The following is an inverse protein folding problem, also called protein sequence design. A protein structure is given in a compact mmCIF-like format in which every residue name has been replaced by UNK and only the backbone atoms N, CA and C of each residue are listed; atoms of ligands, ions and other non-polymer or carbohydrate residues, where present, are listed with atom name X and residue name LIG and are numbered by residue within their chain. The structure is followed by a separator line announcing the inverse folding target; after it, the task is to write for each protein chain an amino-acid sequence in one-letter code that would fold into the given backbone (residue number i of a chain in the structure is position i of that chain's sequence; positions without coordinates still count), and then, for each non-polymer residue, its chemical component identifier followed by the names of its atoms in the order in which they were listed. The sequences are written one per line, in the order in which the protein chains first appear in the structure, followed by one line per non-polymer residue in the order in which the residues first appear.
data_IF_357500653083
#
_entry.id   IF_357500653083
#
_cell.length_a   1.000
_cell.length_b   1.000
_cell.length_c   1.000
_cell.angle_alpha   90.00
_cell.angle_beta   90.00
_cell.angle_gamma   90.00
#
_symmetry.space_group_name_H-M   'P 1'
#
loop_
_entity.id
_entity.type
_entity.pdbx_description
1 polymer ?
#
# COMPACT_ATOMS: atom_id res chain seq x y z
N UNK A 1 10.01 4.49 -46.74
CA UNK A 1 10.89 4.36 -46.23
C UNK A 1 11.06 5.41 -45.07
N UNK A 2 10.14 5.15 -43.74
CA UNK A 2 10.08 5.69 -42.37
C UNK A 2 11.53 5.09 -41.88
N UNK A 3 12.57 6.12 -41.76
CA UNK A 3 14.45 6.04 -41.24
C UNK A 3 13.71 6.07 -39.67
N UNK A 4 13.19 5.31 -38.96
CA UNK A 4 13.16 5.15 -37.33
C UNK A 4 14.58 6.03 -36.51
N UNK A 5 14.78 6.80 -36.29
CA UNK A 5 15.69 7.35 -35.36
C UNK A 5 15.76 6.96 -34.14
N UNK A 6 16.78 5.41 -34.00
CA UNK A 6 16.78 5.25 -33.00
C UNK A 6 17.46 5.97 -31.44
N UNK A 7 16.53 6.35 -30.71
CA UNK A 7 17.03 6.50 -29.67
C UNK A 7 17.84 6.15 -28.57
N UNK A 8 18.82 6.70 -28.56
CA UNK A 8 20.17 5.54 -27.77
C UNK A 8 20.64 6.66 -26.09
N UNK A 9 21.28 5.69 -25.46
CA UNK A 9 21.67 6.53 -24.35
C UNK A 9 20.01 7.53 -23.05
N UNK A 10 18.98 7.26 -24.07
CA UNK A 10 18.39 7.93 -22.20
C UNK A 10 18.35 7.25 -21.51
N UNK A 11 18.51 7.85 -20.39
CA UNK A 11 17.75 7.26 -18.79
C UNK A 11 16.56 8.01 -18.45
N UNK A 12 15.81 6.67 -17.49
CA UNK A 12 14.83 7.53 -16.80
C UNK A 12 14.51 7.88 -15.50
N UNK A 13 16.12 7.80 -14.95
CA UNK A 13 17.03 8.43 -13.94
C UNK A 13 16.36 7.80 -12.74
N UNK A 14 14.97 6.74 -12.43
CA UNK A 14 14.95 5.92 -11.30
C UNK A 14 15.68 5.58 -10.44
N UNK A 15 16.62 4.43 -11.23
CA UNK A 15 17.68 4.22 -10.32
C UNK A 15 18.30 5.23 -9.88
N UNK A 16 18.40 6.78 -9.45
CA UNK A 16 19.09 7.68 -8.57
C UNK A 16 18.04 8.03 -7.74
N UNK A 17 16.53 7.66 -7.46
CA UNK A 17 15.59 7.98 -6.84
C UNK A 17 15.81 7.56 -5.75
N UNK A 18 15.88 8.15 -4.39
CA UNK A 18 15.71 7.65 -2.97
C UNK A 18 14.88 7.78 -2.19
N UNK A 19 14.58 7.08 -1.17
CA UNK A 19 13.82 7.24 -0.77
C UNK A 19 13.05 9.52 -0.08
N UNK A 20 13.82 9.66 0.11
CA UNK A 20 13.86 11.35 0.38
C UNK A 20 13.23 11.68 -1.10
N UNK A 21 13.15 11.78 -1.83
CA UNK A 21 13.03 12.19 -2.98
C UNK A 21 11.27 12.02 -3.00
N UNK A 22 10.80 10.66 -2.86
CA UNK A 22 9.59 10.59 -3.00
C UNK A 22 8.79 11.46 -1.55
N UNK A 23 9.37 11.30 -0.63
CA UNK A 23 9.12 12.16 0.60
C UNK A 23 9.15 13.39 0.40
N UNK A 24 10.13 13.85 -0.30
CA UNK A 24 9.85 15.30 -0.93
C UNK A 24 10.28 16.64 0.38
N UNK A 25 9.81 17.82 -0.26
CA UNK A 25 10.05 18.99 0.28
C UNK A 25 9.07 20.18 0.39
N UNK A 26 8.80 20.48 1.83
CA UNK A 26 7.42 21.46 1.94
C UNK A 26 7.69 22.69 1.34
N UNK A 27 9.25 23.23 1.71
CA UNK A 27 9.67 24.51 0.73
C UNK A 27 10.18 24.00 -0.80
N UNK A 28 10.51 23.01 -1.57
CA UNK A 28 10.12 22.43 -3.04
C UNK A 28 8.74 22.56 -3.41
N UNK A 29 8.18 21.79 -2.72
CA UNK A 29 6.22 21.27 -3.08
C UNK A 29 6.50 19.99 -4.23
N UNK A 30 8.04 19.17 -3.57
CA UNK A 30 7.94 18.01 -4.22
C UNK A 30 7.60 16.97 -3.74
N UNK A 31 7.83 15.22 -4.00
CA UNK A 31 7.46 14.52 -3.47
C UNK A 31 5.73 14.00 -3.46
N UNK A 32 5.87 13.75 -1.45
CA UNK A 32 4.77 13.82 -0.88
C UNK A 32 4.31 15.06 -0.62
N UNK A 33 5.22 15.66 -0.55
CA UNK A 33 5.05 17.06 0.20
C UNK A 33 3.95 18.49 -1.17
N UNK A 34 4.37 17.64 -2.61
CA UNK A 34 3.21 18.39 -3.17
C UNK A 34 2.17 17.64 -3.05
N UNK A 35 1.49 16.65 -2.30
CA UNK A 35 0.31 16.39 -1.98
C UNK A 35 -0.48 17.46 -1.11
N UNK A 36 0.29 18.40 -0.09
CA UNK A 36 -0.24 19.56 0.65
C UNK A 36 -1.47 20.67 0.30
N UNK A 37 -1.18 20.37 -1.12
CA UNK A 37 -2.52 21.60 -1.47
C UNK A 37 -3.43 21.07 -1.32
N UNK A 38 -3.61 19.44 -1.65
CA UNK A 38 -5.04 18.67 -1.67
C UNK A 38 -5.85 18.78 -0.29
N UNK A 39 -6.95 19.88 -0.31
CA UNK A 39 -7.95 19.36 0.86
C UNK A 39 -8.35 18.83 1.76
N UNK A 40 -8.85 17.78 0.66
CA UNK A 40 -9.84 16.75 1.07
C UNK A 40 -8.62 14.99 1.00
N UNK A 41 -7.50 15.30 0.71
CA UNK A 41 -6.82 13.74 0.78
C UNK A 41 -7.11 13.31 1.94
N UNK A 42 -7.39 11.95 1.63
CA UNK A 42 -7.81 10.94 2.65
C UNK A 42 -7.30 9.38 2.81
N UNK A 43 -6.25 9.35 1.81
CA UNK A 43 -5.84 7.74 1.33
C UNK A 43 -4.45 8.08 0.93
N UNK A 44 -3.50 7.72 1.12
CA UNK A 44 -2.32 8.32 0.50
C UNK A 44 -0.98 6.69 0.73
N UNK A 45 -0.44 6.55 -0.28
CA UNK A 45 0.34 5.47 -0.46
C UNK A 45 1.81 5.77 -1.44
N UNK A 46 2.59 4.95 -1.38
CA UNK A 46 3.68 5.34 -1.96
C UNK A 46 4.44 4.16 -2.41
N UNK A 47 3.83 3.60 -3.85
CA UNK A 47 3.29 2.50 -4.46
C UNK A 47 5.37 1.80 -4.44
N UNK A 48 5.36 0.79 -4.53
CA UNK A 48 6.89 -0.09 -4.47
C UNK A 48 8.09 0.64 -3.21
N UNK A 49 7.64 1.40 -2.39
CA UNK A 49 8.50 2.24 -1.92
C UNK A 49 8.11 1.55 0.05
N UNK A 50 8.68 0.55 -0.04
CA UNK A 50 8.89 -0.29 1.41
C UNK A 50 9.91 -0.59 2.58
N UNK A 51 10.58 0.80 2.21
CA UNK A 51 11.58 1.08 3.85
C UNK A 51 11.55 1.59 4.61
N UNK A 52 11.61 1.29 5.63
CA UNK A 52 11.47 1.71 6.80
C UNK A 52 10.96 3.16 6.98
N UNK A 53 12.36 3.75 5.89
CA UNK A 53 12.28 5.33 6.11
C UNK A 53 10.95 6.03 4.95
N UNK A 54 10.50 5.27 4.01
CA UNK A 54 9.22 5.48 3.49
C UNK A 54 8.31 4.91 4.53
N UNK A 55 7.96 4.02 4.57
CA UNK A 55 6.79 4.10 5.64
C UNK A 55 6.72 4.98 6.69
N UNK A 56 8.12 5.58 7.76
CA UNK A 56 7.86 6.17 8.73
C UNK A 56 7.65 7.61 8.47
N UNK A 57 8.04 8.19 7.08
CA UNK A 57 7.89 9.10 6.46
C UNK A 57 6.27 9.50 5.85
N UNK A 58 5.64 8.52 5.72
CA UNK A 58 4.23 8.20 5.32
C UNK A 58 3.70 8.78 5.88
N UNK A 59 3.58 7.25 7.47
CA UNK A 59 2.86 7.44 8.56
C UNK A 59 3.04 9.26 9.61
N UNK A 60 3.99 9.54 9.40
CA UNK A 60 4.39 11.23 10.08
C UNK A 60 4.23 11.78 9.22
N UNK A 61 3.71 11.93 7.84
CA UNK A 61 2.94 12.89 7.01
C UNK A 61 1.34 12.83 6.97
N UNK A 62 0.51 11.43 7.49
CA UNK A 62 -0.55 11.10 7.61
C UNK A 62 -0.80 12.15 9.57
N UNK A 63 -0.08 11.81 10.13
CA UNK A 63 -0.35 11.75 11.52
C UNK A 63 -0.13 13.75 11.43
N UNK A 64 1.19 14.06 11.67
CA UNK A 64 1.44 15.66 12.07
C UNK A 64 1.01 16.58 10.64
N UNK A 65 1.57 16.08 9.49
CA UNK A 65 1.33 16.95 8.08
C UNK A 65 -0.30 16.98 8.16
N UNK A 66 -1.13 16.23 7.86
CA UNK A 66 -2.13 16.32 8.10
C UNK A 66 -3.02 15.57 8.96
N UNK A 67 -2.60 15.82 9.78
CA UNK A 67 -3.04 16.29 11.65
C UNK A 67 -4.38 15.44 11.77
N UNK A 68 -3.83 13.65 11.20
CA UNK A 68 -4.35 12.69 11.55
C UNK A 68 -5.32 12.43 10.56
N UNK A 69 -5.69 13.25 9.82
CA UNK A 69 -6.94 13.49 8.62
C UNK A 69 -6.83 12.36 7.83
N UNK A 70 -5.53 11.77 7.21
CA UNK A 70 -5.33 10.79 6.45
C UNK A 70 -4.86 9.68 6.64
N UNK A 71 -4.74 8.75 5.91
CA UNK A 71 -4.67 7.05 6.20
C UNK A 71 -4.03 6.56 5.39
N UNK A 72 -2.52 6.11 5.63
CA UNK A 72 -1.67 5.49 5.10
C UNK A 72 -1.57 3.71 4.75
N UNK A 73 -1.73 3.23 3.26
CA UNK A 73 -1.53 2.60 2.83
C UNK A 73 -0.02 1.91 2.21
N UNK A 74 0.20 1.26 3.33
CA UNK A 74 1.94 0.77 3.25
C UNK A 74 1.96 -1.15 2.37
N UNK A 75 2.97 -0.98 1.55
CA UNK A 75 3.71 -2.49 0.90
C UNK A 75 4.59 -2.53 1.34
N UNK A 76 4.92 -3.87 0.97
CA UNK A 76 6.22 -4.75 1.66
C UNK A 76 6.79 -4.97 0.56
N UNK A 77 8.04 -5.06 0.40
CA UNK A 77 8.90 -5.57 -0.80
C UNK A 77 8.28 -7.03 -1.60
N UNK A 78 9.20 -6.63 -2.26
CA UNK A 78 8.80 -7.89 -3.39
C UNK A 78 9.34 -9.45 -3.05
N UNK A 79 8.80 -10.75 -2.91
CA UNK A 79 9.56 -11.76 -2.99
C UNK A 79 9.72 -12.18 -1.30
N UNK A 80 9.17 -11.25 -0.14
CA UNK A 80 9.18 -11.16 0.94
C UNK A 80 8.02 -12.85 1.32
N UNK A 81 8.47 -13.65 2.58
CA UNK A 81 7.83 -14.43 2.60
C UNK A 81 7.15 -14.17 4.22
N UNK A 82 6.21 -14.96 4.96
CA UNK A 82 5.42 -14.48 5.81
C UNK A 82 6.63 -14.20 6.84
N UNK A 83 7.88 -14.96 7.18
CA UNK A 83 8.81 -14.79 8.23
C UNK A 83 9.89 -13.43 8.04
N UNK A 84 10.15 -13.41 6.54
CA UNK A 84 10.30 -12.18 6.13
C UNK A 84 9.36 -10.97 6.52
N UNK A 85 8.52 -10.87 6.64
CA UNK A 85 7.26 -9.63 6.58
C UNK A 85 7.23 -9.27 8.42
N UNK A 86 7.31 -10.43 9.29
CA UNK A 86 7.02 -10.44 10.27
C UNK A 86 8.79 -9.93 10.98
N UNK A 87 9.95 -10.24 10.16
CA UNK A 87 10.84 -9.88 10.92
C UNK A 87 11.02 -8.42 10.73
N UNK A 88 10.29 -8.15 9.06
CA UNK A 88 10.43 -6.52 8.81
C UNK A 88 9.26 -5.65 10.12
N UNK A 89 8.33 -6.20 10.04
CA UNK A 89 7.58 -4.79 10.41
C UNK A 89 8.18 -5.19 12.33
N UNK A 90 8.79 -5.97 13.05
CA UNK A 90 8.57 -6.18 14.24
C UNK A 90 10.37 -5.64 13.88
N UNK A 91 11.00 -5.93 13.50
CA UNK A 91 12.58 -5.74 13.59
C UNK A 91 13.04 -4.20 12.71
N UNK A 92 13.31 -4.26 11.83
CA UNK A 92 14.07 -3.50 10.80
C UNK A 92 12.89 -2.24 10.40
N UNK A 93 11.66 -2.99 9.90
CA UNK A 93 10.66 -1.78 9.79
C UNK A 93 10.24 -0.72 11.30
N UNK A 94 10.22 -1.67 12.23
CA UNK A 94 9.81 -1.17 13.61
C UNK A 94 8.50 -0.47 12.87
N UNK A 95 7.51 -1.21 12.30
CA UNK A 95 6.05 -0.22 12.19
C UNK A 95 5.04 -1.05 13.19
N UNK A 96 5.31 -2.22 13.45
CA UNK A 96 3.99 -3.07 14.68
C UNK A 96 3.77 -1.51 15.77
N UNK A 97 2.50 -1.91 15.80
CA UNK A 97 2.17 -0.97 17.14
C UNK A 97 2.57 0.72 16.78
N UNK A 98 2.85 0.65 15.63
CA UNK A 98 3.57 2.75 15.26
C UNK A 98 2.66 3.30 15.27
N UNK A 99 1.07 3.17 14.55
CA UNK A 99 0.47 3.98 14.03
C UNK A 99 -1.05 3.45 13.96
N UNK A 100 -2.36 4.16 14.32
CA UNK A 100 -3.53 3.50 13.84
C UNK A 100 -3.72 4.08 12.37
N UNK A 101 -3.00 5.38 12.05
CA UNK A 101 -3.43 5.92 10.94
C UNK A 101 -2.49 5.40 9.40
N UNK A 102 -2.40 4.07 9.78
CA UNK A 102 -1.76 3.15 8.69
C UNK A 102 -2.05 1.80 8.76
N UNK A 103 -2.00 0.96 7.20
CA UNK A 103 -2.14 -0.41 7.33
C UNK A 103 -1.02 -0.66 6.64
N UNK A 104 -0.78 -2.27 6.49
CA UNK A 104 0.50 -2.83 6.16
C UNK A 104 -0.49 -4.26 5.13
N UNK A 105 0.31 -4.48 4.13
CA UNK A 105 -0.32 -5.41 3.02
C UNK A 105 0.59 -6.64 2.26
N UNK A 106 0.01 -7.56 2.41
CA UNK A 106 1.06 -8.89 2.24
C UNK A 106 0.41 -9.46 1.66
N UNK A 107 1.01 -10.21 0.87
CA UNK A 107 2.14 -10.17 -0.31
C UNK A 107 2.14 -9.05 -1.41
N UNK A 108 2.62 -8.32 -2.53
CA UNK A 108 1.99 -8.09 -3.80
C UNK A 108 1.57 -8.76 -4.75
N UNK A 109 0.53 -8.05 -5.55
CA UNK A 109 0.10 -8.66 -6.24
C UNK A 109 0.19 -9.20 -7.84
N UNK A 110 -0.14 -9.87 -8.58
CA UNK A 110 0.20 -10.06 -9.53
C UNK A 110 -1.33 -9.78 -10.95
N UNK A 111 -0.10 -9.35 -11.80
CA UNK A 111 -1.64 -8.93 -12.61
C UNK A 111 -1.10 -8.90 -14.22
N UNK A 112 -1.63 -8.43 -15.43
CA UNK A 112 -1.25 -8.91 -16.39
C UNK A 112 -0.63 -8.00 -16.99
N UNK A 113 0.73 -7.80 -17.64
CA UNK A 113 1.47 -6.89 -17.86
C UNK A 113 0.53 -5.91 -19.41
N UNK A 114 0.18 -4.52 -19.05
CA UNK A 114 -0.34 -3.46 -20.27
C UNK A 114 0.60 -3.66 -21.79
N UNK A 115 2.06 -4.17 -21.36
CA UNK A 115 2.59 -4.17 -22.86
C UNK A 115 3.61 -5.46 -22.70
N UNK A 116 2.90 -6.65 -23.19
CA UNK A 116 3.74 -7.96 -23.02
C UNK A 116 4.19 -8.17 -24.19
N UNK A 117 4.03 -7.35 -25.43
CA UNK A 117 4.68 -7.65 -27.09
C UNK A 117 6.34 -6.45 -27.00
N UNK A 118 6.56 -5.81 -25.73
CA UNK A 118 8.04 -5.42 -25.60
C UNK A 118 8.76 -6.28 -25.18
N UNK A 119 10.40 -6.39 -25.91
CA UNK A 119 10.92 -7.67 -26.22
C UNK A 119 11.49 -7.56 -24.67
N UNK A 120 11.59 -8.72 -23.65
CA UNK A 120 11.63 -9.42 -23.06
C UNK A 120 10.86 -8.96 -21.39
N UNK A 121 10.24 -8.85 -21.79
CA UNK A 121 8.60 -8.25 -20.68
C UNK A 121 8.08 -9.49 -20.69
N UNK A 122 7.75 -10.04 -19.34
CA UNK A 122 7.14 -11.00 -18.91
C UNK A 122 5.64 -11.02 -19.22
N UNK A 123 4.87 -11.91 -19.36
CA UNK A 123 3.45 -11.80 -19.41
C UNK A 123 2.57 -11.32 -18.33
N UNK A 124 2.90 -11.00 -16.77
CA UNK A 124 2.54 -10.84 -15.60
C UNK A 124 3.63 -9.70 -15.21
N UNK A 125 2.67 -8.98 -14.35
CA UNK A 125 3.92 -7.89 -13.55
C UNK A 125 3.54 -8.53 -12.01
N UNK A 126 4.50 -8.17 -11.02
CA UNK A 126 4.41 -8.08 -9.77
C UNK A 126 4.24 -6.58 -9.58
N UNK A 127 3.13 -6.37 -8.77
CA UNK A 127 2.76 -5.10 -8.52
C UNK A 127 2.63 -4.40 -7.16
N UNK A 128 3.03 -3.44 -6.34
CA UNK A 128 2.60 -3.07 -4.98
C UNK A 128 1.46 -3.25 -4.85
N UNK A 129 0.01 -3.89 -4.06
CA UNK A 129 -1.15 -3.68 -3.70
C UNK A 129 -1.85 -2.04 -3.45
N UNK A 130 -1.03 -1.28 -3.05
CA UNK A 130 -1.47 -0.01 -2.22
C UNK A 130 -2.28 0.20 -3.12
N UNK A 131 -2.22 0.67 -4.79
CA UNK A 131 -3.07 1.23 -5.25
C UNK A 131 -4.55 0.23 -5.45
N UNK A 132 -4.80 -0.84 -5.65
CA UNK A 132 -5.61 -1.54 -5.60
C UNK A 132 -6.33 -1.46 -4.35
N UNK A 133 -5.66 -1.53 -3.46
CA UNK A 133 -6.03 -1.38 -1.98
C UNK A 133 -7.00 -0.04 -1.51
N UNK A 134 -6.29 1.11 -2.23
CA UNK A 134 -6.77 2.13 -2.27
C UNK A 134 -8.24 2.28 -3.03
N UNK A 135 -7.83 1.49 -4.10
CA UNK A 135 -9.41 1.54 -4.86
C UNK A 135 -10.47 0.68 -4.20
N UNK A 136 -10.05 -0.30 -3.44
CA UNK A 136 -10.78 -1.19 -2.75
C UNK A 136 -11.80 0.22 -1.60
N UNK A 137 -10.89 0.55 -0.69
CA UNK A 137 -11.60 1.95 -0.10
C UNK A 137 -12.17 2.59 -0.85
N UNK A 138 -11.92 3.07 -1.57
CA UNK A 138 -12.63 4.38 -2.57
C UNK A 138 -14.12 4.01 -2.67
N UNK A 139 -14.04 2.29 -3.21
CA UNK A 139 -15.12 1.78 -3.62
C UNK A 139 -16.57 1.61 -2.25
N UNK A 140 -15.46 1.11 -1.32
CA UNK A 140 -16.43 1.18 0.08
C UNK A 140 -16.73 2.53 0.28
N UNK A 141 -16.46 3.25 0.50
CA UNK A 141 -16.92 4.63 0.87
C UNK A 141 -17.44 5.17 -0.27
N UNK A 142 -17.83 4.65 -1.03
CA UNK A 142 -18.95 5.18 -2.06
C UNK A 142 -20.54 4.30 -1.50
N UNK A 143 -20.56 3.76 -0.52
CA UNK A 143 -21.44 3.21 -0.18
C UNK A 143 -22.24 1.94 -1.08
N UNK A 144 -21.22 1.12 -1.71
CA UNK A 144 -21.84 -0.17 -2.23
C UNK A 144 -21.72 -1.21 -1.73
N UNK A 145 -20.99 -0.76 -0.59
CA UNK A 145 -20.56 -1.95 0.60
C UNK A 145 -20.91 -1.29 2.11
N UNK A 146 -21.77 -0.61 2.23
CA UNK A 146 -22.05 0.16 3.74
C UNK A 146 -21.45 1.28 4.14
N UNK A 147 -20.92 1.85 2.87
CA UNK A 147 -19.84 3.19 3.13
C UNK A 147 -18.48 2.50 4.05
N UNK A 148 -17.73 4.16 4.95
CA UNK A 148 -16.23 4.20 5.55
C UNK A 148 -16.37 3.29 6.57
N UNK A 149 -17.50 3.00 7.18
CA UNK A 149 -17.83 1.74 8.66
C UNK A 149 -17.43 0.27 8.39
N UNK A 150 -17.31 0.26 6.85
CA UNK A 150 -17.59 -1.15 6.18
C UNK A 150 -15.98 -1.52 6.13
N UNK A 151 -15.47 -2.59 6.54
CA UNK A 151 -14.22 -3.27 6.69
C UNK A 151 -13.98 -3.78 5.35
N UNK A 152 -13.30 -3.13 4.55
CA UNK A 152 -12.70 -3.29 3.32
C UNK A 152 -11.71 -3.90 3.22
N UNK A 153 -11.87 -5.43 3.37
CA UNK A 153 -11.67 -6.58 3.52
C UNK A 153 -12.95 -7.85 3.17
N UNK A 154 -12.28 -9.19 2.65
CA UNK A 154 -12.91 -10.60 2.69
C UNK A 154 -13.73 -10.71 1.33
N UNK A 155 -14.08 -11.97 0.85
CA UNK A 155 -14.40 -12.34 -0.56
C UNK A 155 -15.06 -11.07 -1.61
N UNK A 156 -15.92 -10.79 -1.03
CA UNK A 156 -16.44 -9.90 -1.85
C UNK A 156 -16.05 -8.25 -1.89
N UNK A 157 -16.38 -7.82 -0.98
CA UNK A 157 -15.73 -6.15 -0.41
C UNK A 157 -14.35 -6.38 -0.52
N UNK A 158 -13.67 -7.28 -0.23
CA UNK A 158 -12.10 -6.61 -0.43
C UNK A 158 -11.65 -7.05 -1.81
N UNK A 159 -12.28 -7.55 -2.52
CA UNK A 159 -12.14 -7.91 -3.96
C UNK A 159 -11.29 -7.00 -4.50
N UNK A 160 -9.80 -7.31 -4.91
CA UNK A 160 -8.99 -6.31 -5.72
C UNK A 160 -9.41 -6.60 -6.95
N UNK A 161 -9.81 -5.24 -7.81
CA UNK A 161 -9.82 -5.43 -9.72
C UNK A 161 -8.82 -5.47 -10.40
N UNK A 162 -8.52 -6.35 -11.08
CA UNK A 162 -7.44 -6.64 -12.51
C UNK A 162 -6.14 -7.03 -11.97
N UNK A 163 -6.09 -7.73 -10.56
CA UNK A 163 -5.51 -8.73 -9.70
C UNK A 163 -5.89 -10.06 -9.93
N UNK A 164 -4.80 -10.77 -11.10
CA UNK A 164 -4.80 -12.48 -11.13
C UNK A 164 -4.83 -13.43 -10.03
N UNK A 165 -3.91 -12.54 -9.25
CA UNK A 165 -3.48 -13.42 -7.55
C UNK A 165 -2.22 -12.83 -7.00
N UNK A 166 -2.02 -13.34 -5.85
CA UNK A 166 -0.95 -12.77 -5.14
C UNK A 166 0.15 -13.76 -5.50
N UNK A 167 1.32 -12.86 -5.24
CA UNK A 167 2.66 -12.74 -5.66
C UNK A 167 3.12 -14.83 -5.27
N UNK A 168 2.64 -14.75 -4.23
CA UNK A 168 3.11 -16.53 -3.42
C UNK A 168 2.09 -17.06 -3.34
N UNK A 169 1.98 -17.90 -3.19
CA UNK A 169 0.99 -18.87 -2.88
C UNK A 169 1.00 -19.39 -1.10
N UNK A 170 2.16 -19.40 -0.39
CA UNK A 170 1.90 -19.32 0.47
C UNK A 170 1.33 -18.75 1.48
N UNK A 171 0.27 -16.96 1.20
CA UNK A 171 -0.71 -16.34 1.86
C UNK A 171 -1.82 -17.60 2.02
N UNK A 172 -1.73 -18.68 1.15
CA UNK A 172 -3.02 -19.38 1.19
C UNK A 172 -3.02 -20.75 2.42
N UNK A 173 -1.57 -20.84 3.19
CA UNK A 173 -1.49 -21.79 4.09
C UNK A 173 -1.70 -20.93 5.42
N UNK A 174 -2.39 -21.45 5.89
CA UNK A 174 -3.23 -21.02 7.28
C UNK A 174 -2.36 -20.72 8.36
N UNK A 175 -0.94 -21.76 8.23
CA UNK A 175 0.17 -20.95 9.17
C UNK A 175 0.66 -19.99 9.23
N UNK A 176 1.29 -19.45 7.77
CA UNK A 176 1.43 -18.68 7.44
C UNK A 176 1.14 -17.29 7.69
N UNK A 177 -0.66 -17.62 7.64
CA UNK A 177 -1.47 -16.29 8.00
C UNK A 177 -1.59 -16.03 9.52
N UNK A 178 -1.41 -17.31 10.13
CA UNK A 178 -1.66 -17.32 11.87
C UNK A 178 -0.23 -16.60 12.43
N UNK A 179 1.05 -16.85 11.39
CA UNK A 179 2.22 -16.09 11.60
C UNK A 179 2.12 -14.73 11.29
N UNK A 180 1.67 -13.82 10.31
CA UNK A 180 1.35 -12.31 10.06
C UNK A 180 0.47 -12.03 11.03
N UNK A 181 -0.71 -12.62 11.49
CA UNK A 181 -1.68 -11.84 11.78
C UNK A 181 -1.80 -11.10 13.21
N UNK A 182 -0.75 -11.57 13.69
CA UNK A 182 -0.46 -11.25 15.31
C UNK A 182 0.09 -9.96 15.42
N UNK A 183 0.99 -9.47 14.27
CA UNK A 183 1.76 -8.70 13.77
C UNK A 183 1.47 -7.43 13.06
N UNK A 184 -0.14 -7.65 12.86
CA UNK A 184 -1.03 -6.71 12.42
C UNK A 184 -0.64 -6.32 10.64
N UNK A 185 -0.35 -7.59 10.16
CA UNK A 185 -0.15 -7.42 8.75
C UNK A 185 -1.44 -8.09 8.52
N UNK A 186 -1.92 -7.62 7.09
CA UNK A 186 -2.99 -7.90 5.92
C UNK A 186 -2.87 -8.83 4.89
N UNK A 187 -3.15 -10.21 5.30
CA UNK A 187 -3.26 -10.45 4.03
C UNK A 187 -3.62 -10.57 2.87
N UNK A 188 -3.05 -11.21 1.51
CA UNK A 188 -3.50 -11.01 0.42
C UNK A 188 -4.38 -11.88 -0.14
N UNK A 189 -5.39 -12.69 0.19
CA UNK A 189 -5.28 -13.94 -0.15
C UNK A 189 -6.03 -13.86 -1.86
N UNK A 190 -5.12 -14.31 -2.51
CA UNK A 190 -5.13 -14.50 -4.36
C UNK A 190 -5.84 -13.14 -4.71
N UNK A 191 -7.38 -12.69 -4.70
CA UNK A 191 -7.81 -11.53 -5.65
C UNK A 191 -8.55 -11.07 -4.37
N UNK A 192 -7.95 -11.34 -3.05
CA UNK A 192 -8.65 -10.32 -1.94
C UNK A 192 -7.77 -9.66 -0.74
N UNK A 193 -7.94 -8.93 -0.23
CA UNK A 193 -7.74 -8.18 1.45
C UNK A 193 -8.39 -9.53 2.29
N UNK A 194 -7.84 -10.09 3.19
CA UNK A 194 -8.17 -11.26 4.22
C UNK A 194 -7.72 -10.34 5.36
N UNK A 195 -8.06 -8.87 5.90
CA UNK A 195 -7.85 -8.15 6.80
C UNK A 195 -7.90 -6.58 7.28
N UNK A 196 -8.30 -6.45 7.99
CA UNK A 196 -8.80 -4.85 8.13
C UNK A 196 -8.14 -3.87 9.48
N UNK A 197 -7.16 -4.83 9.95
CA UNK A 197 -6.13 -4.06 10.97
C UNK A 197 -5.00 -2.52 10.79
N UNK A 198 -5.50 -1.75 11.33
CA UNK A 198 -4.38 -0.82 11.60
C UNK A 198 -2.99 -0.70 12.22
N UNK A 199 -1.76 -0.35 12.04
CA UNK A 199 -0.52 -0.98 12.60
C UNK A 199 -0.57 -1.40 14.14
N UNK A 200 -1.32 -0.60 14.70
CA UNK A 200 -1.90 -0.85 16.61
C UNK A 200 -2.80 -1.40 16.75
N UNK A 201 -2.01 -2.32 17.50
CA UNK A 201 -3.31 -3.51 18.48
C UNK A 201 -3.96 -2.57 19.71
N UNK A 202 -3.36 -1.82 20.20
CA UNK A 202 -3.64 -0.98 21.25
C UNK A 202 -3.83 0.31 21.13
N UNK A 203 -5.21 1.32 20.90
CA UNK A 203 -5.31 2.13 20.62
C UNK A 203 -6.92 2.19 20.86
N UNK A 204 -7.68 3.57 20.36
CA UNK A 204 -8.56 3.81 20.39
C UNK A 204 -9.55 3.13 18.63
N UNK A 205 -8.90 2.63 18.01
CA UNK A 205 -9.21 2.53 16.59
C UNK A 205 -7.67 1.32 16.17
N UNK A 206 -8.44 0.09 16.38
CA UNK A 206 -7.24 -0.71 15.75
C UNK A 206 -7.71 -1.70 14.93
N UNK A 207 -8.63 -1.05 13.95
CA UNK A 207 -9.62 -1.17 12.72
C UNK A 207 -9.06 -0.77 11.64
N UNK A 208 -9.10 -0.97 10.11
CA UNK A 208 -9.32 0.31 9.62
C UNK A 208 -10.40 0.80 9.43
N UNK A 209 -11.76 0.31 9.43
CA UNK A 209 -12.90 0.77 8.92
C UNK A 209 -13.15 1.77 10.60
N UNK A 210 -12.76 1.78 11.99
CA UNK A 210 -12.78 2.17 12.92
C UNK A 210 -12.10 3.49 12.83
N UNK A 211 -10.56 3.84 12.57
CA UNK A 211 -10.04 4.32 12.50
C UNK A 211 -10.12 5.53 11.20
N UNK A 212 -10.53 4.84 9.89
CA UNK A 212 -11.35 5.82 8.83
C UNK A 212 -12.63 6.19 8.66
N UNK A 213 -13.33 5.56 9.58
CA UNK A 213 -14.73 6.27 10.08
C UNK A 213 -14.35 7.67 10.49
N UNK A 214 -13.34 7.49 11.86
CA UNK A 214 -13.22 8.55 12.46
C UNK A 214 -13.13 9.80 11.60
N UNK A 215 -11.49 9.47 11.10
CA UNK A 215 -10.94 10.40 10.15
C UNK A 215 -12.09 11.48 9.41
N UNK A 216 -13.31 10.37 8.47
CA UNK A 216 -14.15 10.64 8.21
C UNK A 216 -15.35 11.90 8.62
N UNK A 217 -15.49 11.54 10.23
CA UNK A 217 -16.67 12.41 11.09
C UNK A 217 -15.22 13.63 11.35
N UNK A 218 -14.27 13.45 11.35
CA UNK A 218 -13.27 14.46 12.22
C UNK A 218 -13.08 15.47 10.44
N UNK A 219 -13.35 15.36 9.35
CA UNK A 219 -12.87 16.12 8.29
C UNK A 219 -13.89 17.11 8.20
#
# INVERSE_FOLDING_TARGET
TEQGVALAQGADGLGNLADLDFLGSAVARSGLRGLDVVGDLAIVALPGRASAVAHEGLLTYCEQVRRGLAFAVLDVEAGMTADDVVTYVTGTGGIEGRSEHGAVYWPRGRVTNPNPRALGHAEDLIVPPSGHIAGVYARTDGGRAGGVYEAPAGVDIGRLAGVLGAETDEVHDENARDLVFPHRVNPIRGRYIDGARTLKATGNFPSVPERRGAIFIER
#
